data_IF_068715916477
#
_entry.id   IF_068715916477
#
_cell.length_a   1.000
_cell.length_b   1.000
_cell.length_c   1.000
_cell.angle_alpha   90.00
_cell.angle_beta   90.00
_cell.angle_gamma   90.00
#
_symmetry.space_group_name_H-M   'P 1'
#
loop_
_entity.id
_entity.type
_entity.pdbx_description
1 polymer ?
#
# COMPACT_ATOMS: atom_id res chain seq x y z
N UNK A 1 56.91 38.29 -24.09
CA UNK A 1 55.47 38.37 -25.05
C UNK A 1 54.83 37.23 -24.07
N UNK A 2 53.75 37.47 -23.36
CA UNK A 2 52.78 36.05 -23.00
C UNK A 2 51.57 36.12 -23.85
N UNK A 3 51.36 35.31 -24.82
CA UNK A 3 49.71 35.38 -25.30
C UNK A 3 48.81 34.53 -24.09
N UNK A 4 47.89 35.21 -24.25
CA UNK A 4 46.95 34.57 -23.03
C UNK A 4 46.45 33.57 -23.92
N UNK A 5 45.84 32.80 -23.59
CA UNK A 5 45.17 31.60 -24.33
C UNK A 5 43.64 31.42 -24.57
N UNK A 6 42.66 32.36 -24.92
CA UNK A 6 41.35 32.60 -25.30
C UNK A 6 41.14 31.21 -24.90
N UNK A 7 40.19 30.81 -23.70
CA UNK A 7 39.36 29.90 -23.64
C UNK A 7 38.11 29.81 -24.36
N UNK A 8 37.67 29.17 -25.31
CA UNK A 8 36.55 29.46 -26.23
C UNK A 8 35.40 29.13 -25.07
N UNK A 9 34.66 30.18 -24.90
CA UNK A 9 33.38 29.72 -24.44
C UNK A 9 32.20 29.17 -24.77
N UNK A 10 32.37 27.53 -25.29
CA UNK A 10 31.12 27.01 -25.52
C UNK A 10 29.64 27.29 -24.85
N UNK A 11 28.85 28.09 -25.80
CA UNK A 11 27.92 28.59 -25.13
C UNK A 11 26.23 27.34 -25.74
N UNK A 12 25.68 27.13 -24.63
CA UNK A 12 24.50 25.86 -25.50
C UNK A 12 23.62 27.19 -26.20
N UNK A 13 23.14 27.12 -27.39
CA UNK A 13 22.05 27.34 -28.18
C UNK A 13 20.61 27.66 -27.81
N UNK A 14 19.87 28.64 -27.93
CA UNK A 14 18.43 28.19 -27.28
C UNK A 14 17.89 27.76 -28.52
N UNK A 15 18.34 27.10 -29.22
CA UNK A 15 17.71 26.37 -30.48
C UNK A 15 17.53 24.62 -30.10
N UNK A 16 18.96 24.39 -29.61
CA UNK A 16 19.25 22.92 -28.70
C UNK A 16 18.09 23.00 -27.47
N UNK A 17 18.04 23.99 -26.73
CA UNK A 17 17.49 23.85 -25.38
C UNK A 17 15.73 23.36 -25.97
N UNK A 18 15.64 24.38 -26.87
CA UNK A 18 14.34 24.01 -27.40
C UNK A 18 13.79 22.66 -28.22
N UNK A 19 14.87 22.31 -29.11
CA UNK A 19 14.39 20.79 -29.01
C UNK A 19 14.18 19.91 -28.24
N UNK A 20 15.50 20.05 -27.24
CA UNK A 20 15.02 19.15 -25.99
C UNK A 20 14.19 18.98 -24.63
N UNK A 21 13.72 20.43 -24.78
CA UNK A 21 12.32 19.90 -23.67
C UNK A 21 11.10 19.74 -24.56
N UNK A 22 11.10 19.69 -26.39
CA UNK A 22 10.23 19.42 -27.01
C UNK A 22 10.08 17.83 -27.06
N UNK A 23 11.34 17.22 -27.10
CA UNK A 23 11.27 15.86 -26.87
C UNK A 23 11.16 15.58 -24.91
N UNK A 24 11.53 16.03 -24.71
CA UNK A 24 11.15 15.45 -22.93
C UNK A 24 9.39 15.65 -23.26
N UNK A 25 8.80 16.63 -23.44
CA UNK A 25 7.31 16.95 -23.50
C UNK A 25 6.60 15.87 -24.40
N UNK A 26 6.90 15.37 -25.48
CA UNK A 26 6.61 13.79 -26.16
C UNK A 26 6.67 12.96 -25.07
N UNK A 27 8.16 12.63 -24.97
CA UNK A 27 8.23 11.05 -23.55
C UNK A 27 7.66 11.57 -22.37
N UNK A 28 7.09 12.79 -21.58
CA UNK A 28 6.66 12.80 -20.88
C UNK A 28 5.19 12.58 -20.76
N UNK A 29 4.30 13.29 -22.11
CA UNK A 29 2.79 12.67 -22.65
C UNK A 29 2.61 11.31 -22.67
N UNK A 30 3.22 10.29 -22.91
CA UNK A 30 3.65 8.82 -22.82
C UNK A 30 3.82 8.31 -21.42
N UNK A 31 5.01 8.83 -20.62
CA UNK A 31 5.03 7.88 -19.41
C UNK A 31 4.08 7.90 -18.37
N UNK A 32 3.55 9.33 -18.25
CA UNK A 32 2.92 10.14 -17.07
C UNK A 32 1.79 8.74 -17.10
N UNK A 33 0.79 8.34 -17.89
CA UNK A 33 -0.54 7.89 -17.93
C UNK A 33 0.45 6.07 -17.62
N UNK A 34 1.38 5.79 -17.75
CA UNK A 34 1.40 4.55 -17.73
C UNK A 34 2.40 4.26 -16.41
N UNK A 35 2.91 5.27 -16.02
CA UNK A 35 3.65 5.32 -14.30
C UNK A 35 2.73 4.57 -13.23
N UNK A 36 1.71 5.98 -13.84
CA UNK A 36 0.39 6.21 -12.97
C UNK A 36 -0.61 4.31 -12.55
N UNK A 37 -0.67 4.22 -13.80
CA UNK A 37 -1.01 2.00 -14.10
C UNK A 37 -0.03 1.46 -13.19
N UNK A 38 1.25 1.85 -13.80
CA UNK A 38 2.21 0.79 -12.55
C UNK A 38 2.63 1.26 -10.91
N UNK A 39 2.13 2.10 -10.55
CA UNK A 39 1.88 2.93 -9.15
C UNK A 39 0.74 1.76 -8.66
N UNK A 40 -0.48 1.86 -9.41
CA UNK A 40 -1.66 1.65 -8.98
C UNK A 40 -1.19 -0.20 -8.74
N UNK A 41 -0.52 -0.77 -10.10
CA UNK A 41 -0.78 -2.09 -9.87
C UNK A 41 0.01 -2.50 -8.36
N UNK A 42 1.44 -1.77 -7.91
CA UNK A 42 2.41 -1.91 -7.00
C UNK A 42 1.44 -1.90 -6.11
N UNK A 43 0.14 -0.81 -5.90
CA UNK A 43 -0.33 -0.60 -4.47
C UNK A 43 -1.33 -2.12 -4.16
N UNK A 44 -2.05 -2.00 -5.04
CA UNK A 44 -2.89 -3.35 -5.50
C UNK A 44 -2.36 -5.08 -5.03
N UNK A 45 -0.94 -5.52 -5.17
CA UNK A 45 0.62 -6.02 -4.84
C UNK A 45 0.74 -5.96 -3.72
N UNK A 46 0.88 -4.97 -3.29
CA UNK A 46 0.73 -4.78 -2.13
C UNK A 46 -0.16 -5.39 -0.90
N UNK A 47 -0.96 -4.48 -1.07
CA UNK A 47 -2.53 -4.63 -0.39
C UNK A 47 -2.96 -6.36 -0.27
N UNK A 48 -2.86 -7.00 -1.60
CA UNK A 48 -2.62 -8.64 -1.54
C UNK A 48 -1.89 -8.86 -0.53
N UNK A 49 -0.43 -8.85 -0.28
CA UNK A 49 0.57 -9.15 0.33
C UNK A 49 0.18 -9.11 1.51
N UNK A 50 -0.46 -7.61 1.76
CA UNK A 50 -0.05 -7.58 3.30
C UNK A 50 -1.75 -7.98 4.01
N UNK A 51 -2.61 -8.89 3.28
CA UNK A 51 -3.71 -9.32 3.58
C UNK A 51 -3.42 -10.76 3.91
N UNK A 52 -2.82 -11.30 3.14
CA UNK A 52 -1.89 -12.77 3.41
C UNK A 52 -0.87 -13.03 4.60
N UNK A 53 -0.28 -11.68 4.69
CA UNK A 53 0.71 -12.07 5.88
C UNK A 53 -0.14 -11.34 7.00
N UNK A 54 -1.69 -11.32 6.94
CA UNK A 54 -2.68 -10.85 8.04
C UNK A 54 -3.39 -12.14 8.49
N UNK A 55 -3.67 -12.71 7.47
CA UNK A 55 -4.67 -14.15 7.43
C UNK A 55 -3.41 -14.80 8.55
N UNK A 56 -2.37 -15.27 8.03
CA UNK A 56 -1.29 -16.12 8.52
C UNK A 56 -0.89 -16.02 10.04
N UNK A 57 -1.01 -14.76 10.27
CA UNK A 57 -0.75 -14.05 11.84
C UNK A 57 -2.08 -14.68 12.94
N UNK A 58 -3.04 -14.32 11.80
CA UNK A 58 -4.70 -15.12 12.64
C UNK A 58 -4.41 -15.91 12.99
N UNK A 59 -4.19 -17.16 12.01
CA UNK A 59 -3.93 -18.47 12.18
C UNK A 59 -3.30 -18.50 12.91
N UNK A 60 -1.97 -18.04 12.65
CA UNK A 60 -0.65 -18.64 14.14
C UNK A 60 -1.18 -18.28 15.46
N UNK A 61 -2.05 -17.17 15.43
CA UNK A 61 -2.99 -16.33 17.11
C UNK A 61 -3.39 -17.67 17.51
N UNK A 62 -4.66 -18.06 16.53
CA UNK A 62 -5.63 -18.79 16.58
C UNK A 62 -5.09 -20.09 17.16
N UNK A 63 -3.75 -20.92 16.49
CA UNK A 63 -3.00 -22.17 16.91
C UNK A 63 -2.89 -22.19 18.17
N UNK A 64 -2.21 -21.04 18.95
CA UNK A 64 -2.04 -20.46 20.30
C UNK A 64 -3.49 -20.51 21.86
N UNK A 65 -3.93 -19.95 21.26
CA UNK A 65 -5.47 -19.29 22.07
C UNK A 65 -6.64 -19.74 21.80
N UNK A 66 -6.81 -20.86 20.33
CA UNK A 66 -8.17 -21.11 20.18
C UNK A 66 -9.40 -19.92 19.96
N UNK A 67 -8.67 -18.99 19.64
CA UNK A 67 -9.50 -17.71 19.59
C UNK A 67 -8.47 -16.71 18.29
N UNK A 68 -9.49 -16.09 17.81
CA UNK A 68 -9.01 -14.83 16.67
C UNK A 68 -8.10 -13.45 17.70
N UNK A 69 -7.52 -12.84 17.23
CA UNK A 69 -7.17 -11.56 17.65
C UNK A 69 -8.34 -10.61 17.43
N UNK A 70 -8.91 -9.97 18.07
CA UNK A 70 -9.93 -8.77 18.04
C UNK A 70 -9.17 -7.27 18.22
N UNK A 71 -9.84 -6.54 18.54
CA UNK A 71 -9.18 -5.07 18.27
C UNK A 71 -8.32 -4.75 19.36
N UNK A 72 -8.69 -5.37 20.65
CA UNK A 72 -7.68 -5.46 21.94
C UNK A 72 -6.62 -6.16 22.01
N UNK A 73 -6.48 -7.55 20.51
CA UNK A 73 -5.13 -8.10 20.57
C UNK A 73 -4.04 -7.64 19.77
N UNK A 74 -4.73 -6.60 19.17
CA UNK A 74 -3.98 -5.81 17.90
C UNK A 74 -3.55 -4.38 17.83
N UNK A 75 -2.16 -4.34 17.41
CA UNK A 75 -1.70 -2.62 17.82
C UNK A 75 -0.99 -2.28 16.03
N UNK A 76 -1.71 -1.21 16.06
CA UNK A 76 -0.99 -0.54 14.46
C UNK A 76 -0.02 0.73 14.11
N UNK A 77 1.09 0.47 13.98
CA UNK A 77 2.09 1.91 14.46
C UNK A 77 1.96 2.38 12.74
N UNK A 78 1.15 3.49 12.44
CA UNK A 78 0.90 4.09 11.17
C UNK A 78 2.84 4.64 10.59
N UNK A 79 3.66 5.36 11.99
CA UNK A 79 4.94 5.55 11.51
C UNK A 79 5.61 4.78 11.54
N UNK A 80 5.44 3.82 11.99
CA UNK A 80 6.43 2.50 11.28
C UNK A 80 5.70 1.64 10.07
N UNK A 81 4.65 1.45 10.13
CA UNK A 81 4.10 0.48 8.92
C UNK A 81 4.00 -1.01 9.43
N UNK A 82 3.67 -1.42 11.39
CA UNK A 82 3.87 -2.25 11.96
C UNK A 82 2.74 -2.35 12.38
N UNK A 83 2.24 -3.48 12.25
CA UNK A 83 1.39 -4.89 12.72
C UNK A 83 1.72 -5.59 13.92
N UNK A 84 1.15 -5.50 15.29
CA UNK A 84 1.70 -6.24 16.39
C UNK A 84 0.05 -6.73 16.85
N UNK A 85 0.46 -8.21 16.64
CA UNK A 85 -0.81 -9.25 17.59
C UNK A 85 -0.33 -9.65 18.46
N UNK A 86 -0.72 -9.50 19.87
CA UNK A 86 -0.51 -10.36 21.05
C UNK A 86 -1.86 -10.38 22.40
N UNK A 87 -1.97 -11.34 23.20
CA UNK A 87 -2.86 -11.37 24.42
C UNK A 87 -2.85 -10.81 24.73
N UNK A 88 -2.50 -9.54 24.86
CA UNK A 88 -1.91 -8.01 25.90
C UNK A 88 -0.75 -8.57 27.10
N UNK A 89 -0.07 -9.51 27.08
CA UNK A 89 0.84 -9.98 27.73
C UNK A 89 2.30 -10.00 26.86
N UNK A 90 1.79 -10.76 25.71
CA UNK A 90 2.73 -11.45 24.71
C UNK A 90 2.68 -11.33 23.52
N UNK A 91 3.74 -10.93 23.02
CA UNK A 91 3.94 -10.22 21.24
C UNK A 91 3.97 -11.94 20.93
N UNK A 92 2.33 -12.28 20.15
CA UNK A 92 2.08 -13.49 19.27
C UNK A 92 3.62 -13.26 17.82
N UNK A 93 3.26 -12.11 17.68
CA UNK A 93 3.89 -11.59 16.11
C UNK A 93 3.64 -10.44 15.56
N UNK A 94 4.76 -10.17 14.91
CA UNK A 94 4.88 -8.67 14.39
C UNK A 94 5.30 -8.61 13.24
N UNK A 95 3.92 -7.80 12.23
CA UNK A 95 4.38 -7.83 10.66
C UNK A 95 4.74 -6.43 10.45
N UNK A 96 5.20 -6.50 9.47
CA UNK A 96 5.82 -4.99 8.89
C UNK A 96 4.71 -5.09 7.69
N UNK A 97 3.61 -4.16 7.36
CA UNK A 97 3.03 -4.06 6.53
C UNK A 97 2.78 -2.98 5.79
N UNK A 98 2.74 -2.50 4.44
CA UNK A 98 2.64 -1.31 4.18
C UNK A 98 1.97 -0.40 5.31
N UNK A 99 2.47 1.06 5.05
CA UNK A 99 2.20 2.27 6.23
C UNK A 99 0.49 2.37 6.44
N UNK A 100 -0.03 2.40 5.74
CA UNK A 100 -1.68 2.17 5.68
C UNK A 100 -2.45 1.04 5.26
N UNK A 101 -1.71 -0.17 6.20
CA UNK A 101 -2.34 -1.34 6.65
C UNK A 101 -3.10 -1.31 7.70
N UNK A 102 -4.44 -1.28 7.98
CA UNK A 102 -5.11 -1.87 9.27
C UNK A 102 -6.19 -2.48 9.31
N UNK A 103 -6.04 -4.00 10.62
CA UNK A 103 -6.94 -4.75 10.73
C UNK A 103 -7.82 -3.99 11.57
N UNK A 104 -9.69 -4.18 11.40
CA UNK A 104 -10.54 -3.77 12.21
C UNK A 104 -11.05 -5.07 12.58
N UNK A 105 -11.70 -5.11 13.92
CA UNK A 105 -12.37 -6.00 14.11
C UNK A 105 -14.15 -6.01 13.58
N UNK A 106 -14.59 -6.81 14.22
CA UNK A 106 -16.10 -7.15 13.41
C UNK A 106 -17.04 -5.99 14.30
N UNK A 107 -16.72 -4.88 15.01
CA UNK A 107 -17.40 -4.30 15.66
C UNK A 107 -16.69 -2.95 15.86
N UNK A 108 -15.72 -2.56 15.47
CA UNK A 108 -15.05 -1.47 15.19
C UNK A 108 -14.37 -0.92 14.38
N UNK A 109 -15.92 -0.81 13.15
CA UNK A 109 -15.66 -0.14 12.12
C UNK A 109 -15.41 1.97 12.55
N UNK A 110 -15.38 1.54 13.68
CA UNK A 110 -15.12 3.45 13.91
C UNK A 110 -13.78 4.03 14.70
N UNK A 111 -12.97 2.78 14.55
CA UNK A 111 -11.19 3.05 14.38
C UNK A 111 -10.71 3.30 13.16
N UNK A 112 -11.88 3.38 11.63
CA UNK A 112 -11.58 4.07 10.44
C UNK A 112 -11.33 5.54 11.01
N UNK A 113 -11.38 5.79 11.96
CA UNK A 113 -11.66 7.81 12.13
C UNK A 113 -10.22 8.11 12.11
N UNK A 114 -9.30 7.21 12.14
CA UNK A 114 -7.41 7.68 11.66
C UNK A 114 -7.23 6.81 10.36
N UNK A 115 -7.94 6.59 9.81
CA UNK A 115 -7.20 6.50 8.54
C UNK A 115 -7.70 7.42 7.29
N UNK A 116 -6.64 8.65 7.33
CA UNK A 116 -6.45 9.55 6.56
C UNK A 116 -6.08 9.27 4.91
N UNK A 117 -7.56 9.15 3.78
CA UNK A 117 -7.62 9.16 2.52
C UNK A 117 -6.05 9.00 2.21
N UNK A 118 -5.14 7.82 1.58
CA UNK A 118 -4.16 7.68 0.30
C UNK A 118 -4.85 7.94 -1.11
N UNK A 119 -4.25 9.04 -1.45
CA UNK A 119 -4.76 9.22 -3.28
C UNK A 119 -4.46 8.12 -4.17
N UNK A 120 -5.29 7.73 -4.90
CA UNK A 120 -4.65 6.66 -5.82
C UNK A 120 -3.99 7.47 -6.50
N UNK A 121 -3.42 6.77 -7.84
CA UNK A 121 -2.46 7.42 -9.06
C UNK A 121 -3.10 8.19 -10.12
N UNK A 122 -4.48 7.69 -9.68
CA UNK A 122 -5.44 8.20 -11.05
C UNK A 122 -6.37 9.28 -10.29
N UNK A 123 -5.74 9.75 -8.42
CA UNK A 123 -6.35 11.37 -8.18
C UNK A 123 -7.65 10.80 -7.37
N UNK A 124 -8.16 9.70 -7.44
CA UNK A 124 -9.41 9.31 -6.79
C UNK A 124 -8.85 8.44 -5.29
N UNK A 125 -9.85 8.92 -4.04
CA UNK A 125 -9.30 8.55 -2.90
C UNK A 125 -9.08 7.35 -2.98
N UNK A 126 -8.01 6.93 -2.81
CA UNK A 126 -7.71 5.42 -2.28
C UNK A 126 -7.51 5.44 -1.05
N UNK A 127 -8.05 4.47 -0.43
CA UNK A 127 -8.42 3.87 0.84
C UNK A 127 -7.12 3.27 1.69
N UNK A 128 -7.11 3.72 2.93
CA UNK A 128 -5.75 2.86 3.60
C UNK A 128 -6.64 1.71 3.42
N UNK A 129 -6.20 0.87 3.56
CA UNK A 129 -6.52 -0.87 3.47
C UNK A 129 -7.12 -1.39 4.87
N UNK A 130 -8.31 -0.90 5.32
CA UNK A 130 -8.98 -1.70 6.59
C UNK A 130 -9.38 -3.02 6.20
N UNK A 131 -8.97 -4.10 6.76
CA UNK A 131 -9.69 -5.33 6.78
C UNK A 131 -10.51 -5.69 8.08
N UNK A 132 -11.75 -5.86 7.75
CA UNK A 132 -12.92 -5.96 8.55
C UNK A 132 -12.66 -7.69 8.87
N UNK A 133 -12.95 -8.15 10.06
CA UNK A 133 -13.00 -9.80 10.23
C UNK A 133 -13.87 -10.50 9.45
N UNK A 134 -15.14 -9.71 8.94
CA UNK A 134 -16.27 -10.27 8.33
C UNK A 134 -16.20 -10.49 6.88
N UNK A 135 -15.16 -9.39 6.52
CA UNK A 135 -14.76 -9.37 5.17
C UNK A 135 -13.50 -10.45 4.45
N UNK A 136 -12.79 -10.98 5.87
CA UNK A 136 -12.02 -11.82 5.33
C UNK A 136 -12.51 -13.64 6.06
N UNK A 137 -13.41 -13.74 6.73
CA UNK A 137 -13.88 -14.32 7.40
C UNK A 137 -14.73 -15.35 6.54
N UNK A 138 -14.92 -16.84 6.25
CA UNK A 138 -16.68 -17.10 5.31
C UNK A 138 -17.72 -17.58 6.45
N UNK A 139 -18.82 -17.16 6.19
CA UNK A 139 -19.94 -17.87 7.29
C UNK A 139 -19.79 -18.89 8.01
N UNK A 140 -18.36 -20.46 7.95
CA UNK A 140 -18.63 -21.44 9.12
C UNK A 140 -17.25 -20.65 10.07
N UNK A 141 -17.11 -19.25 9.94
CA UNK A 141 -16.31 -19.30 10.60
C UNK A 141 -15.01 -18.94 10.32
N UNK A 142 -14.56 -19.48 9.14
CA UNK A 142 -12.93 -20.02 8.84
C UNK A 142 -12.36 -18.66 8.64
N UNK A 143 -11.08 -18.81 8.00
CA UNK A 143 -10.46 -17.00 7.42
C UNK A 143 -10.50 -17.55 5.93
N UNK A 144 -10.79 -16.90 5.06
CA UNK A 144 -10.56 -17.28 3.01
C UNK A 144 -9.36 -16.94 2.78
N UNK A 145 -8.74 -18.20 2.45
CA UNK A 145 -6.72 -18.03 2.51
C UNK A 145 -6.75 -17.43 0.61
N UNK A 146 -7.53 -16.83 0.18
CA UNK A 146 -7.52 -16.02 -0.99
C UNK A 146 -8.51 -14.90 -0.99
N UNK A 147 -8.01 -14.08 -0.81
CA UNK A 147 -8.94 -12.49 -0.68
C UNK A 147 -7.83 -11.93 -1.59
N UNK A 148 -8.67 -10.81 -2.54
CA UNK A 148 -8.11 -10.45 -3.72
C UNK A 148 -8.38 -8.91 -3.74
N UNK A 149 -7.91 -7.88 -3.92
CA UNK A 149 -8.35 -6.24 -4.27
C UNK A 149 -8.39 -6.20 -5.72
N UNK A 150 -8.58 -5.66 -6.95
CA UNK A 150 -8.70 -5.62 -7.88
C UNK A 150 -8.29 -4.13 -8.44
N UNK A 151 -8.18 -3.14 -7.60
CA UNK A 151 -7.95 -1.72 -7.19
C UNK A 151 -7.74 -0.94 -5.96
N UNK A 152 -6.82 -0.40 -6.34
CA UNK A 152 -6.41 0.56 -5.05
C UNK A 152 -7.45 1.13 -4.30
N UNK A 153 -8.82 1.05 -4.93
CA UNK A 153 -10.20 1.94 -3.99
C UNK A 153 -10.63 1.07 -3.68
N UNK A 154 -10.50 -0.73 -3.61
CA UNK A 154 -11.47 -0.96 -2.88
C UNK A 154 -11.20 -1.45 -1.80
N UNK A 155 -12.48 -1.11 -0.96
CA UNK A 155 -12.65 -1.19 0.86
C UNK A 155 -13.01 -2.71 1.36
N UNK A 156 -12.70 -3.67 0.52
CA UNK A 156 -13.14 -4.89 1.06
C UNK A 156 -12.86 -5.58 -0.42
N UNK A 157 -11.93 -7.16 0.13
CA UNK A 157 -11.56 -8.24 -0.68
C UNK A 157 -12.78 -8.61 -1.95
N UNK A 158 -12.33 -9.00 -3.14
CA UNK A 158 -13.28 -9.77 -3.75
C UNK A 158 -13.25 -11.34 -3.43
N UNK A 159 -13.91 -11.65 -3.31
CA UNK A 159 -14.20 -13.12 -2.93
C UNK A 159 -13.54 -14.11 -4.24
N UNK A 160 -13.03 -15.14 -4.19
CA UNK A 160 -12.28 -15.90 -4.99
C UNK A 160 -13.76 -16.43 -5.12
N UNK A 161 -14.29 -16.79 -6.21
CA UNK A 161 -15.49 -17.81 -6.87
C UNK A 161 -14.74 -18.59 -7.50
N UNK A 162 -13.91 -19.85 -6.58
CA UNK A 162 -13.23 -20.87 -7.12
C UNK A 162 -14.07 -21.10 -8.83
#
# INVERSE_FOLDING_TARGET
MKQATQMSRSGFTLVELLIVIAIIAILAAIAVPQFAKYKERAYVAAMNSDAHNIIAAEEAYYSQYDKYATGGDTSFNSSKGTLTISNGTTTVTTLNLSKNVVLLDYDDLTAATQIEAVTCPDGSPGYKFALGHNNIKASDGTYKRGVKFNSCTDKAPVEWTQ
#
